data_IF_793985829972
#
_entry.id   IF_793985829972
#
_cell.length_a   1.000
_cell.length_b   1.000
_cell.length_c   1.000
_cell.angle_alpha   90.00
_cell.angle_beta   90.00
_cell.angle_gamma   90.00
#
_symmetry.space_group_name_H-M   'P 1'
#
loop_
_entity.id
_entity.type
_entity.pdbx_description
1 polymer ?
#
# COMPACT_ATOMS: atom_id res chain seq x y z
N UNK A 1 -3.19 7.43 30.97
CA UNK A 1 -2.69 7.52 29.38
C UNK A 1 -3.27 7.90 28.40
N UNK A 2 -2.97 8.76 27.59
CA UNK A 2 -3.32 9.08 26.13
C UNK A 2 -2.13 8.43 25.35
N UNK A 3 -3.49 7.57 24.81
CA UNK A 3 -2.74 6.60 23.45
C UNK A 3 -1.94 7.67 22.16
N UNK A 4 -0.83 7.86 21.92
CA UNK A 4 -0.89 9.26 21.01
C UNK A 4 -0.82 7.56 20.35
N UNK A 5 -2.06 8.24 19.25
CA UNK A 5 -2.71 7.75 17.83
C UNK A 5 -1.83 8.52 16.88
N UNK A 6 -1.74 7.54 15.54
CA UNK A 6 -1.14 8.20 14.34
C UNK A 6 -1.77 7.97 13.64
N UNK A 7 -2.12 9.07 12.65
CA UNK A 7 -3.30 9.75 12.05
C UNK A 7 -2.55 9.57 10.34
N UNK A 8 -3.47 8.96 9.58
CA UNK A 8 -2.97 9.28 8.06
C UNK A 8 -4.71 8.90 7.27
N UNK A 9 -4.35 9.35 5.63
CA UNK A 9 -5.43 9.24 4.86
C UNK A 9 -5.39 8.24 3.95
N UNK A 10 -6.54 7.73 3.65
CA UNK A 10 -6.50 7.24 2.28
C UNK A 10 -6.13 8.33 0.85
N UNK A 11 -5.22 7.71 -0.16
CA UNK A 11 -5.02 8.65 -0.83
C UNK A 11 -5.99 8.84 -2.13
N UNK A 12 -6.88 8.18 -2.37
CA UNK A 12 -8.10 8.03 -3.15
C UNK A 12 -9.38 8.43 -3.14
N UNK A 13 -9.55 8.31 -1.71
CA UNK A 13 -11.21 9.42 -1.09
C UNK A 13 -10.51 9.96 0.28
N UNK A 14 -9.45 9.99 0.51
CA UNK A 14 -8.92 10.95 1.24
C UNK A 14 -10.02 11.23 2.60
N UNK A 15 -10.71 9.85 3.19
CA UNK A 15 -11.03 9.55 4.37
C UNK A 15 -9.69 9.05 5.35
N UNK A 16 -10.00 9.50 6.54
CA UNK A 16 -8.91 9.49 8.07
C UNK A 16 -9.22 8.84 8.48
N UNK A 17 -7.91 7.85 8.88
CA UNK A 17 -7.83 6.65 9.72
C UNK A 17 -6.85 6.71 11.01
N UNK A 18 -7.05 6.59 11.90
CA UNK A 18 -6.41 6.09 13.18
C UNK A 18 -5.83 4.90 13.46
N UNK A 19 -5.09 4.92 13.97
CA UNK A 19 -4.22 3.64 15.00
C UNK A 19 -3.12 3.95 15.70
N UNK A 20 -2.78 2.92 16.71
CA UNK A 20 -2.05 2.94 17.87
C UNK A 20 -0.28 3.06 17.34
N UNK A 21 -0.08 2.69 15.96
CA UNK A 21 1.31 2.37 15.53
C UNK A 21 1.33 2.65 14.07
N UNK A 22 2.25 3.16 13.40
CA UNK A 22 2.00 3.20 12.01
C UNK A 22 1.87 1.66 11.09
N UNK A 23 2.36 0.89 11.22
CA UNK A 23 2.19 -0.46 10.92
C UNK A 23 0.59 -0.99 10.62
N UNK A 24 -0.12 -0.42 11.99
CA UNK A 24 -1.39 -1.12 12.02
C UNK A 24 -1.94 -0.06 11.35
N UNK A 25 -1.67 1.47 11.13
CA UNK A 25 -2.49 2.28 10.17
C UNK A 25 -2.59 1.90 9.01
N UNK A 26 -1.15 1.71 8.65
CA UNK A 26 -0.76 1.45 7.27
C UNK A 26 -2.10 0.11 6.99
N UNK A 27 -1.66 -1.26 7.85
CA UNK A 27 -2.77 -1.85 7.58
C UNK A 27 -4.03 -1.20 7.64
N UNK A 28 -4.67 -1.09 8.49
CA UNK A 28 -6.47 -0.27 8.09
C UNK A 28 -6.42 0.45 6.91
N UNK A 29 -5.62 1.45 6.42
CA UNK A 29 -5.61 2.34 5.39
C UNK A 29 -5.40 1.24 3.87
N UNK A 30 -4.72 0.46 4.10
CA UNK A 30 -4.60 -0.63 2.68
C UNK A 30 -5.89 -1.72 2.90
N UNK A 31 -6.44 -2.27 3.59
CA UNK A 31 -7.79 -2.96 3.91
C UNK A 31 -8.64 -2.51 3.37
N UNK A 32 -8.69 -0.91 3.65
CA UNK A 32 -9.46 -0.29 2.94
C UNK A 32 -9.38 -0.09 1.71
N UNK A 33 -8.75 0.18 0.94
CA UNK A 33 -8.17 0.47 -0.43
C UNK A 33 -8.33 -0.66 -0.98
N UNK A 34 -8.04 -2.01 -0.71
CA UNK A 34 -8.01 -3.30 -0.85
C UNK A 34 -9.20 -3.43 -0.71
N UNK A 35 -10.40 -3.19 -0.12
CA UNK A 35 -11.89 -3.80 -0.06
C UNK A 35 -12.85 -2.36 -1.14
N UNK A 36 -12.49 -1.01 -0.84
CA UNK A 36 -13.48 -0.06 -1.85
C UNK A 36 -12.58 0.53 -3.03
N UNK A 37 -11.52 0.32 -3.69
CA UNK A 37 -10.50 0.98 -3.93
C UNK A 37 -9.50 0.24 -4.80
N UNK A 38 -9.57 -0.98 -5.28
CA UNK A 38 -8.82 -1.82 -5.27
C UNK A 38 -8.78 -1.45 -7.19
N UNK A 39 -9.54 -1.07 -7.80
CA UNK A 39 -9.60 -0.85 -9.51
C UNK A 39 -9.12 0.25 -9.53
N UNK A 40 -8.87 1.45 -8.73
CA UNK A 40 -7.99 2.45 -8.63
C UNK A 40 -6.52 2.35 -8.65
N UNK A 41 -6.46 1.55 -7.47
CA UNK A 41 -5.07 1.04 -6.98
C UNK A 41 -4.33 0.42 -8.11
N UNK A 42 -5.28 -0.75 -9.14
CA UNK A 42 -4.35 -1.51 -9.88
C UNK A 42 -4.43 -0.78 -11.05
N UNK A 43 -5.22 0.07 -11.39
CA UNK A 43 -4.43 1.38 -12.72
C UNK A 43 -3.67 2.06 -12.45
N UNK A 44 -3.40 2.49 -11.01
CA UNK A 44 -1.94 3.05 -10.78
C UNK A 44 -1.05 2.47 -10.31
N UNK A 45 -0.90 1.12 -9.64
CA UNK A 45 -0.19 0.20 -9.53
C UNK A 45 0.42 -0.50 -11.03
N UNK A 46 -0.01 -0.91 -12.32
CA UNK A 46 0.30 -0.97 -13.43
C UNK A 46 0.57 0.37 -14.48
N UNK A 47 1.19 1.12 -14.13
CA UNK A 47 1.79 2.28 -14.64
C UNK A 47 3.42 1.92 -14.67
N UNK A 48 3.75 1.84 -15.82
CA UNK A 48 5.62 1.57 -15.91
C UNK A 48 6.61 2.40 -14.78
N UNK A 49 5.86 3.50 -14.66
CA UNK A 49 6.84 4.26 -13.49
C UNK A 49 6.47 4.33 -11.81
N UNK A 50 5.27 2.96 -11.49
CA UNK A 50 5.29 2.34 -10.36
C UNK A 50 5.60 1.14 -10.66
N UNK A 51 6.64 0.26 -11.60
CA UNK A 51 7.11 -0.91 -11.26
C UNK A 51 7.95 -0.96 -10.23
N UNK A 52 7.82 -2.27 -9.73
CA UNK A 52 8.64 -2.47 -8.50
C UNK A 52 9.87 -3.85 -8.99
N UNK A 53 11.58 -2.85 -9.00
CA UNK A 53 12.30 -3.35 -9.14
C UNK A 53 12.74 -4.92 -8.52
N UNK A 54 12.48 -4.90 -7.65
CA UNK A 54 12.54 -5.86 -6.56
C UNK A 54 10.88 -6.41 -5.91
N UNK A 55 10.96 -7.37 -5.45
CA UNK A 55 9.12 -7.65 -4.68
C UNK A 55 9.71 -7.46 -3.07
N UNK A 56 8.90 -6.50 -2.46
CA UNK A 56 9.14 -6.27 -1.43
C UNK A 56 8.66 -7.10 -0.09
N UNK A 57 8.06 -8.50 -0.77
CA UNK A 57 8.45 -9.31 -0.01
C UNK A 57 9.59 -10.51 0.75
N UNK A 58 9.78 -10.63 -1.08
CA UNK A 58 11.06 -11.71 -1.13
C UNK A 58 11.92 -11.69 -1.58
N UNK A 59 12.27 -10.31 -1.92
CA UNK A 59 13.64 -9.61 -2.41
C UNK A 59 13.61 -10.19 -3.94
N UNK A 60 13.10 -11.30 -4.76
CA UNK A 60 13.18 -11.54 -5.78
C UNK A 60 13.05 -10.16 -7.05
N UNK A 61 14.24 -9.97 -8.11
CA UNK A 61 14.04 -9.30 -9.10
C UNK A 61 12.98 -9.36 -9.96
N UNK A 62 12.24 -8.38 -10.04
CA UNK A 62 10.61 -8.60 -11.15
C UNK A 62 11.09 -7.72 -12.41
N UNK A 63 11.72 -6.22 -12.32
CA UNK A 63 12.53 -5.45 -13.38
C UNK A 63 11.10 -5.63 -14.56
N UNK A 64 10.02 -5.83 -14.29
CA UNK A 64 8.81 -5.30 -15.25
C UNK A 64 7.91 -5.24 -14.37
N UNK A 65 6.55 -5.09 -15.01
CA UNK A 65 5.36 -4.98 -14.77
C UNK A 65 4.69 -6.30 -14.68
N UNK A 66 4.06 -6.53 -13.30
CA UNK A 66 3.73 -7.57 -12.57
C UNK A 66 2.20 -7.49 -11.46
N UNK A 67 1.39 -7.93 -11.96
CA UNK A 67 0.29 -7.44 -10.65
C UNK A 67 0.67 -8.56 -9.38
N UNK A 68 1.45 -9.96 -9.46
CA UNK A 68 1.74 -10.75 -8.61
C UNK A 68 3.03 -11.31 -9.09
N UNK A 69 4.23 -11.09 -7.33
CA UNK A 69 5.26 -12.19 -7.91
C UNK A 69 5.42 -13.57 -8.24
N UNK A 70 6.04 -13.75 -9.31
CA UNK A 70 6.55 -15.10 -9.72
C UNK A 70 7.00 -15.84 -8.57
N UNK A 71 7.80 -15.26 -8.03
CA UNK A 71 8.32 -16.54 -6.93
C UNK A 71 7.78 -16.55 -5.25
N UNK A 72 6.64 -15.53 -4.74
CA UNK A 72 6.00 -15.65 -3.27
C UNK A 72 4.38 -15.54 -3.83
N UNK A 73 4.38 -15.17 -4.75
CA UNK A 73 2.85 -14.84 -4.93
C UNK A 73 2.11 -13.38 -4.62
N UNK A 74 2.83 -12.82 -3.89
CA UNK A 74 2.54 -11.17 -3.47
C UNK A 74 1.85 -10.69 -4.70
N UNK A 75 1.01 -9.84 -3.99
CA UNK A 75 0.15 -9.06 -4.84
C UNK A 75 0.58 -7.55 -5.07
N UNK A 76 0.99 -7.73 -6.21
CA UNK A 76 1.68 -6.14 -6.59
C UNK A 76 0.98 -4.97 -6.42
N UNK A 77 -0.33 -5.46 -6.44
CA UNK A 77 -1.55 -4.03 -6.79
C UNK A 77 -1.27 -3.47 -4.56
N UNK A 78 -1.39 -4.60 -3.84
CA UNK A 78 -1.49 -4.39 -2.65
C UNK A 78 0.05 -4.32 -1.97
N UNK A 79 1.32 -4.25 -2.57
CA UNK A 79 2.39 -4.25 -2.15
C UNK A 79 2.41 -2.39 -2.33
N UNK A 80 1.61 -1.75 -3.31
CA UNK A 80 1.90 -0.32 -4.28
C UNK A 80 0.94 0.23 -3.56
N UNK A 81 -0.05 0.02 -2.75
CA UNK A 81 -1.19 0.81 -1.75
C UNK A 81 -0.66 0.68 -0.36
N UNK A 82 0.23 -0.16 -0.30
CA UNK A 82 1.31 -0.43 1.21
C UNK A 82 2.64 0.71 0.82
N UNK A 83 3.55 1.24 -0.11
CA UNK A 83 4.27 1.98 -0.69
C UNK A 83 3.71 3.33 -0.48
N UNK A 84 2.28 3.65 -1.04
CA UNK A 84 1.66 5.31 -1.70
C UNK A 84 1.41 5.33 -0.06
N UNK A 85 0.57 4.30 0.52
CA UNK A 85 -0.29 4.78 1.75
C UNK A 85 0.99 5.91 3.00
N UNK A 86 2.55 4.81 2.91
CA UNK A 86 3.33 5.60 3.66
C UNK A 86 3.92 6.72 3.35
N UNK A 87 3.44 7.17 2.58
CA UNK A 87 3.30 9.13 2.22
C UNK A 87 2.33 9.86 2.76
N UNK A 88 1.31 9.19 3.10
CA UNK A 88 -0.15 9.80 3.35
C UNK A 88 -0.36 9.77 5.16
N UNK A 89 0.50 9.34 5.57
CA UNK A 89 1.13 9.40 7.19
C UNK A 89 1.31 10.61 7.32
N UNK A 90 0.78 11.32 8.88
CA UNK A 90 1.13 12.15 9.32
C UNK A 90 2.14 11.59 11.13
N UNK A 91 2.90 12.29 10.81
CA UNK A 91 4.06 11.39 12.13
C UNK A 91 4.06 12.53 13.33
#
# INVERSE_FOLDING_TARGET
MVVKMVEGICYVCNQTFTAADKDALVDKIVEHIMASHRGWAWGDAMQSKNVFDKCPVCGATLGKLVAKCPNCGADMVEQFARKVTMGYIKG
#
